data_IF_475248500033
#
_entry.id   IF_475248500033
#
_cell.length_a   1.000
_cell.length_b   1.000
_cell.length_c   1.000
_cell.angle_alpha   90.00
_cell.angle_beta   90.00
_cell.angle_gamma   90.00
#
_symmetry.space_group_name_H-M   'P 1'
#
loop_
_entity.id
_entity.type
_entity.pdbx_description
1 polymer ?
#
# COMPACT_ATOMS: atom_id res chain seq x y z
N UNK A 1 38.60 7.28 -43.53
CA UNK A 1 39.73 8.14 -43.10
C UNK A 1 40.16 7.92 -41.50
N UNK A 2 40.30 7.23 -40.51
CA UNK A 2 41.23 7.19 -39.67
C UNK A 2 41.07 7.87 -38.76
N UNK A 3 41.69 7.58 -37.67
CA UNK A 3 42.05 6.70 -36.33
C UNK A 3 41.47 6.23 -35.33
N UNK A 4 41.46 4.59 -35.04
CA UNK A 4 41.75 4.57 -33.53
C UNK A 4 42.68 4.15 -32.85
N UNK A 5 43.15 4.61 -31.81
CA UNK A 5 44.44 3.79 -31.15
C UNK A 5 43.56 3.42 -29.98
N UNK A 6 43.28 1.88 -29.95
CA UNK A 6 44.07 0.71 -28.93
C UNK A 6 44.83 1.10 -27.82
N UNK A 7 44.11 1.21 -26.79
CA UNK A 7 45.20 1.21 -25.92
C UNK A 7 44.49 -0.19 -25.25
N UNK A 8 45.45 -0.89 -25.59
CA UNK A 8 45.36 -2.72 -25.24
C UNK A 8 45.96 -2.93 -23.50
N UNK A 9 44.65 -3.71 -23.01
CA UNK A 9 45.66 -4.59 -21.57
C UNK A 9 46.24 -4.57 -20.46
N UNK A 10 45.62 -4.71 -19.63
CA UNK A 10 46.46 -5.63 -18.71
C UNK A 10 45.63 -6.62 -18.08
N UNK A 11 46.19 -7.71 -18.10
CA UNK A 11 45.11 -8.96 -17.53
C UNK A 11 45.22 -9.22 -16.01
N UNK A 12 43.65 -9.83 -15.35
CA UNK A 12 43.97 -10.50 -14.78
C UNK A 12 44.38 -10.59 -12.96
N UNK A 13 44.10 -11.46 -12.05
CA UNK A 13 43.55 -12.52 -11.88
C UNK A 13 41.99 -12.95 -10.85
N UNK A 14 41.47 -13.77 -10.98
CA UNK A 14 40.36 -14.32 -10.51
C UNK A 14 41.10 -15.01 -9.30
N UNK A 15 40.58 -14.47 -7.73
CA UNK A 15 41.08 -15.36 -6.85
C UNK A 15 39.48 -15.39 -5.92
N UNK A 16 38.67 -16.33 -6.33
CA UNK A 16 38.27 -17.13 -5.50
C UNK A 16 37.62 -17.07 -4.32
N UNK A 17 36.85 -16.73 -3.53
CA UNK A 17 36.77 -17.11 -2.37
C UNK A 17 35.02 -17.90 -2.18
N UNK A 18 34.91 -18.86 -3.24
CA UNK A 18 33.27 -19.93 -2.02
C UNK A 18 33.62 -20.30 -1.23
N UNK A 19 32.24 -19.69 -0.16
CA UNK A 19 32.12 -20.68 0.97
C UNK A 19 31.15 -21.44 0.69
N UNK A 20 31.53 -23.17 0.72
CA UNK A 20 30.75 -23.84 0.67
C UNK A 20 29.70 -23.62 1.93
N UNK A 21 28.08 -24.00 1.95
CA UNK A 21 27.25 -24.83 2.90
C UNK A 21 28.07 -25.19 3.99
N UNK A 22 27.25 -24.91 5.21
CA UNK A 22 27.73 -25.89 6.10
C UNK A 22 26.02 -26.18 6.70
N UNK A 23 25.52 -27.43 6.14
CA UNK A 23 24.31 -28.08 6.21
C UNK A 23 24.30 -29.08 7.81
N UNK A 24 22.98 -28.83 8.62
CA UNK A 24 23.19 -30.09 9.53
C UNK A 24 22.78 -29.03 10.94
N UNK A 25 21.55 -29.54 11.68
CA UNK A 25 20.20 -30.11 11.87
C UNK A 25 18.95 -29.91 12.69
N UNK A 26 17.86 -30.08 12.61
CA UNK A 26 17.14 -31.06 12.60
C UNK A 26 17.04 -31.20 14.20
N UNK A 27 15.52 -31.34 14.61
CA UNK A 27 14.80 -31.73 15.42
C UNK A 27 15.13 -31.39 17.00
N UNK A 28 14.05 -31.46 17.77
CA UNK A 28 13.38 -31.96 18.80
C UNK A 28 11.86 -31.30 18.83
N UNK A 29 10.97 -31.58 18.83
CA UNK A 29 9.83 -32.01 19.81
C UNK A 29 9.51 -31.62 21.17
N UNK A 30 8.39 -30.83 21.33
CA UNK A 30 6.79 -31.25 20.54
C UNK A 30 5.87 -30.68 21.96
N UNK A 31 4.94 -30.04 21.30
CA UNK A 31 3.31 -30.72 21.79
C UNK A 31 3.26 -29.72 23.30
N UNK A 32 2.28 -28.02 22.92
CA UNK A 32 0.93 -28.41 23.58
C UNK A 32 0.30 -27.69 22.43
N UNK A 33 -0.80 -28.23 22.21
CA UNK A 33 -2.41 -28.67 22.60
C UNK A 33 -2.92 -27.71 22.21
N UNK A 34 -3.53 -27.40 21.37
CA UNK A 34 -5.31 -27.47 20.99
C UNK A 34 -5.55 -26.77 22.17
N UNK A 35 -6.03 -24.82 21.03
CA UNK A 35 -7.49 -24.62 21.68
C UNK A 35 -7.60 -23.65 20.05
N UNK A 36 -9.18 -24.43 19.96
CA UNK A 36 -10.54 -23.78 19.01
C UNK A 36 -10.68 -22.33 19.67
N UNK A 37 -11.28 -21.54 19.12
CA UNK A 37 -12.26 -21.52 17.78
C UNK A 37 -12.14 -20.16 17.09
N UNK A 38 -13.09 -19.71 16.24
CA UNK A 38 -13.54 -18.89 15.36
C UNK A 38 -14.69 -18.16 16.48
N UNK A 39 -14.20 -16.43 16.41
CA UNK A 39 -14.88 -15.84 16.71
C UNK A 39 -15.63 -14.63 15.48
N UNK A 40 -16.45 -15.02 14.79
CA UNK A 40 -17.02 -13.98 13.68
C UNK A 40 -17.99 -12.89 14.72
N UNK A 41 -17.34 -11.92 14.97
CA UNK A 41 -17.81 -10.46 15.76
C UNK A 41 -18.29 -9.92 14.50
N UNK A 42 -19.03 -10.10 13.90
CA UNK A 42 -20.66 -8.90 13.26
C UNK A 42 -20.34 -7.57 14.23
N UNK A 43 -20.11 -6.80 13.42
CA UNK A 43 -20.25 -5.19 14.43
C UNK A 43 -21.71 -4.88 14.27
N UNK A 44 -22.13 -4.85 14.91
CA UNK A 44 -23.86 -4.60 14.74
C UNK A 44 -23.23 -3.17 14.98
N UNK A 45 -23.95 -2.17 14.36
CA UNK A 45 -23.78 -0.74 14.82
C UNK A 45 -24.83 -0.51 15.78
N UNK A 46 -24.41 0.59 16.90
CA UNK A 46 -25.21 0.45 18.06
C UNK A 46 -26.53 0.90 17.59
N UNK A 47 -27.47 0.94 17.63
CA UNK A 47 -28.89 1.74 17.55
C UNK A 47 -29.11 2.21 18.94
N UNK A 48 -28.40 3.69 18.75
CA UNK A 48 -28.96 4.75 19.89
C UNK A 48 -30.27 4.68 19.81
N UNK A 49 -30.94 4.91 21.07
CA UNK A 49 -32.38 5.35 20.93
C UNK A 49 -32.63 7.09 20.54
N UNK A 50 -33.70 6.86 19.65
CA UNK A 50 -34.21 8.33 19.40
C UNK A 50 -35.14 8.82 20.30
N UNK A 51 -34.01 8.98 21.53
CA UNK A 51 -35.65 10.12 22.23
C UNK A 51 -35.55 11.16 22.14
N UNK A 52 -37.21 11.70 21.78
CA UNK A 52 -37.65 12.58 21.22
C UNK A 52 -37.54 13.41 22.46
N UNK A 53 -36.68 15.00 22.53
CA UNK A 53 -37.11 16.43 22.97
C UNK A 53 -36.79 17.38 22.32
N UNK A 54 -38.13 18.42 21.61
CA UNK A 54 -37.53 19.54 21.00
C UNK A 54 -37.66 20.64 22.05
N UNK A 55 -37.18 21.93 22.23
CA UNK A 55 -37.69 22.65 21.84
C UNK A 55 -37.84 23.07 20.57
N UNK A 56 -38.88 24.03 20.40
CA UNK A 56 -39.15 25.05 18.86
C UNK A 56 -38.06 25.84 18.90
N UNK A 57 -37.19 25.73 17.70
CA UNK A 57 -36.57 27.57 17.47
C UNK A 57 -35.96 27.06 15.90
N UNK A 58 -36.98 28.11 15.01
CA UNK A 58 -36.41 27.72 13.74
C UNK A 58 -36.24 27.56 12.52
N UNK A 59 -36.64 27.71 11.25
CA UNK A 59 -37.22 26.94 9.92
C UNK A 59 -35.84 26.62 9.47
N UNK A 60 -35.58 25.11 9.29
CA UNK A 60 -34.46 24.72 9.29
C UNK A 60 -35.00 23.64 8.11
N UNK A 61 -34.32 23.95 6.38
CA UNK A 61 -34.89 23.34 5.51
C UNK A 61 -34.43 21.65 5.40
N UNK A 62 -35.23 20.97 5.88
CA UNK A 62 -35.81 19.58 5.30
C UNK A 62 -34.57 18.77 4.34
N UNK A 63 -33.09 18.87 4.21
CA UNK A 63 -32.34 18.11 3.16
C UNK A 63 -32.74 16.81 3.75
N UNK A 64 -33.74 15.98 3.04
CA UNK A 64 -33.38 14.44 2.76
C UNK A 64 -31.89 14.55 2.29
N UNK A 65 -31.17 13.45 2.20
CA UNK A 65 -30.07 12.91 1.57
C UNK A 65 -30.05 13.16 0.12
N UNK A 66 -30.14 13.71 -0.53
CA UNK A 66 -29.75 13.63 -1.51
C UNK A 66 -28.59 12.40 -2.50
N UNK A 67 -28.88 11.21 -2.28
CA UNK A 67 -28.17 10.43 -2.71
C UNK A 67 -27.14 11.29 -4.23
N UNK A 68 -26.18 12.25 -4.07
CA UNK A 68 -25.13 12.74 -4.77
C UNK A 68 -25.03 11.54 -5.91
N UNK A 69 -25.15 11.78 -7.27
CA UNK A 69 -25.08 10.94 -8.31
C UNK A 69 -23.75 10.54 -7.68
N UNK A 70 -23.26 8.90 -8.50
CA UNK A 70 -21.97 8.98 -8.50
C UNK A 70 -21.21 8.85 -9.43
N UNK A 71 -20.91 10.11 -9.30
CA UNK A 71 -20.11 10.86 -10.32
C UNK A 71 -18.82 10.48 -10.28
N UNK A 72 -17.83 9.62 -11.08
CA UNK A 72 -16.55 9.39 -10.67
C UNK A 72 -16.41 7.76 -11.05
N UNK A 73 -15.87 7.35 -12.36
CA UNK A 73 -15.05 6.04 -12.88
C UNK A 73 -14.00 6.01 -11.58
N UNK A 74 -13.68 5.04 -10.97
CA UNK A 74 -12.75 4.95 -9.87
C UNK A 74 -11.43 5.29 -10.27
N UNK A 75 -10.15 6.11 -9.47
CA UNK A 75 -9.02 6.18 -10.31
C UNK A 75 -8.73 4.84 -10.11
N UNK A 76 -7.85 4.23 -11.65
CA UNK A 76 -7.05 2.77 -11.80
C UNK A 76 -6.20 2.91 -11.02
N UNK A 77 -5.19 3.84 -10.74
CA UNK A 77 -4.35 3.29 -9.49
C UNK A 77 -5.06 3.55 -8.12
N UNK A 78 -5.58 4.28 -7.82
CA UNK A 78 -6.14 3.73 -6.52
C UNK A 78 -6.82 2.61 -5.79
N UNK A 79 -7.66 2.05 -6.89
CA UNK A 79 -7.91 0.98 -6.96
C UNK A 79 -6.49 -0.26 -6.96
N UNK A 80 -6.06 -0.08 -7.54
CA UNK A 80 -4.69 -1.04 -7.68
C UNK A 80 -4.05 -0.99 -6.30
N UNK A 81 -3.91 0.34 -5.74
CA UNK A 81 -3.10 0.34 -4.50
C UNK A 81 -4.16 -0.43 -2.99
N UNK A 82 -5.22 0.01 -3.36
CA UNK A 82 -6.08 -1.06 -2.77
C UNK A 82 -6.06 -2.53 -2.79
N UNK A 83 -6.44 -2.94 -4.01
CA UNK A 83 -5.80 -4.46 -4.46
C UNK A 83 -4.57 -5.08 -4.46
N UNK A 84 -3.48 -4.32 -4.30
CA UNK A 84 -2.15 -4.69 -3.46
C UNK A 84 -2.11 -5.01 -2.36
N UNK A 85 -3.74 -4.68 -1.31
CA UNK A 85 -3.79 -4.69 -0.11
C UNK A 85 -3.57 -3.35 0.74
N UNK A 86 -3.19 -2.18 -0.17
CA UNK A 86 -2.21 -0.92 0.63
C UNK A 86 -3.43 -0.07 1.05
N UNK A 87 -3.38 1.33 1.74
CA UNK A 87 -4.11 2.09 1.70
C UNK A 87 -3.75 3.21 1.24
N UNK A 88 -4.43 4.22 0.63
CA UNK A 88 -4.51 5.34 -0.54
C UNK A 88 -4.79 6.29 0.96
N UNK A 89 -3.65 7.33 0.82
CA UNK A 89 -3.59 8.95 1.42
C UNK A 89 -3.44 9.63 0.12
N UNK A 90 -4.06 10.45 0.19
CA UNK A 90 -3.88 11.88 -0.80
C UNK A 90 -3.08 13.02 -0.17
N UNK A 91 -2.33 13.50 -1.09
CA UNK A 91 -1.56 14.80 -0.83
C UNK A 91 -1.69 15.73 -1.90
N UNK A 92 -1.52 17.32 -1.63
CA UNK A 92 -0.90 17.99 -2.10
C UNK A 92 0.60 18.17 -2.53
N UNK A 93 1.32 17.80 -3.43
CA UNK A 93 1.87 18.83 -4.50
C UNK A 93 1.90 19.50 -5.50
N UNK A 94 3.18 19.56 -5.81
CA UNK A 94 3.46 20.87 -6.99
C UNK A 94 2.54 20.95 -8.04
N UNK A 95 2.14 19.88 -8.34
CA UNK A 95 1.22 19.74 -9.81
C UNK A 95 -0.44 19.53 -9.04
N UNK A 96 -0.60 19.51 -8.27
CA UNK A 96 -1.73 19.47 -7.47
C UNK A 96 -2.04 18.11 -6.85
N UNK A 97 -3.06 17.61 -6.40
CA UNK A 97 -3.33 16.31 -5.72
C UNK A 97 -2.68 14.98 -6.06
N UNK A 98 -1.90 14.10 -5.30
CA UNK A 98 -1.38 12.72 -5.81
C UNK A 98 -1.79 11.70 -4.87
N UNK A 99 -1.96 10.54 -5.07
CA UNK A 99 -2.13 9.63 -4.41
C UNK A 99 -0.78 8.83 -3.55
N UNK A 100 -0.65 8.68 -2.07
CA UNK A 100 0.21 7.42 -1.81
C UNK A 100 -0.01 6.22 -1.11
N UNK A 101 0.55 5.74 -1.72
CA UNK A 101 0.12 3.85 -1.58
C UNK A 101 0.79 3.57 -0.57
N UNK A 102 0.17 3.01 0.70
CA UNK A 102 1.31 2.49 2.14
C UNK A 102 0.56 0.94 2.13
N UNK A 103 2.16 0.17 1.75
CA UNK A 103 1.55 -1.33 1.56
C UNK A 103 1.79 -1.84 2.85
N UNK A 104 1.00 -3.04 3.19
CA UNK A 104 1.07 -3.95 4.07
C UNK A 104 2.59 -4.24 4.57
N UNK A 105 3.56 -4.29 3.72
CA UNK A 105 4.87 -4.46 3.98
C UNK A 105 5.54 -2.93 4.39
N UNK A 106 4.91 -1.74 4.55
CA UNK A 106 5.05 -1.08 5.11
C UNK A 106 5.93 -0.11 4.01
N UNK A 107 5.79 -0.68 2.61
CA UNK A 107 6.54 0.27 1.79
C UNK A 107 5.45 1.79 1.46
N UNK A 108 6.35 2.62 1.12
CA UNK A 108 5.28 3.66 0.58
C UNK A 108 5.77 4.33 -1.08
N UNK A 109 4.79 4.61 -1.77
CA UNK A 109 5.19 4.89 -3.19
C UNK A 109 3.72 5.72 -3.63
N UNK A 110 3.95 6.83 -4.95
CA UNK A 110 3.13 7.20 -5.57
C UNK A 110 2.19 5.99 -6.38
N UNK A 111 0.81 6.65 -6.06
CA UNK A 111 -0.11 5.79 -6.89
C UNK A 111 -0.05 5.40 -8.47
N UNK A 112 0.46 6.79 -8.58
CA UNK A 112 0.81 6.34 -10.45
C UNK A 112 1.47 5.72 -10.65
N UNK A 113 2.70 5.79 -10.30
CA UNK A 113 3.83 5.54 -10.51
C UNK A 113 4.18 3.74 -9.65
N UNK A 114 3.40 3.52 -8.81
CA UNK A 114 2.98 2.16 -8.41
C UNK A 114 2.17 1.41 -10.07
N UNK A 115 0.99 1.99 -10.02
CA UNK A 115 0.03 1.28 -11.06
C UNK A 115 0.87 1.30 -12.52
N UNK A 116 1.30 1.83 -12.81
CA UNK A 116 2.75 1.82 -14.38
C UNK A 116 3.53 0.62 -14.40
N UNK A 117 4.00 0.94 -13.26
CA UNK A 117 5.90 0.23 -13.10
C UNK A 117 5.22 -1.19 -12.30
N UNK A 118 4.51 -1.69 -11.28
CA UNK A 118 4.13 -2.41 -10.80
C UNK A 118 4.87 -2.40 -9.63
N UNK A 119 5.94 -1.80 -8.94
CA UNK A 119 6.90 -1.64 -8.19
C UNK A 119 6.71 -0.54 -6.83
N UNK A 120 6.55 -0.76 -6.12
CA UNK A 120 6.63 0.22 -4.54
C UNK A 120 7.69 0.64 -4.57
N UNK A 121 8.42 2.01 -4.90
CA UNK A 121 9.68 2.48 -4.46
C UNK A 121 9.47 3.58 -4.04
N UNK A 122 10.04 3.85 -2.61
CA UNK A 122 10.15 5.32 -1.96
C UNK A 122 10.47 6.60 -3.22
N UNK A 123 11.72 6.49 -3.35
CA UNK A 123 11.97 7.24 -4.41
C UNK A 123 10.95 7.83 -5.91
N UNK A 124 9.25 7.20 -5.91
CA UNK A 124 8.67 8.00 -6.88
C UNK A 124 8.00 9.48 -6.14
N UNK A 125 8.20 9.57 -4.68
CA UNK A 125 7.66 10.13 -3.70
C UNK A 125 8.61 11.79 -3.79
N UNK A 126 9.73 11.32 -4.15
CA UNK A 126 10.59 12.52 -3.79
C UNK A 126 10.41 13.46 -4.63
N UNK A 127 9.53 13.53 -5.58
CA UNK A 127 9.16 14.29 -7.18
C UNK A 127 8.43 15.04 -7.17
N UNK A 128 6.82 14.67 -6.19
CA UNK A 128 5.72 15.38 -5.77
C UNK A 128 5.32 16.88 -5.29
#
# INVERSE_FOLDING_TARGET
>A
MSNFPLIAQRRAPLSFFGRPVTLMGVCLFGLVACQSAPATATPTPPATPVETTAPAQAVEPTVKPAQSPVIGIANPASVHCEKAGGTLELKNGKNGTYGICHLPDGSMCEEWSFFRTGKCTADSLKKK
#
